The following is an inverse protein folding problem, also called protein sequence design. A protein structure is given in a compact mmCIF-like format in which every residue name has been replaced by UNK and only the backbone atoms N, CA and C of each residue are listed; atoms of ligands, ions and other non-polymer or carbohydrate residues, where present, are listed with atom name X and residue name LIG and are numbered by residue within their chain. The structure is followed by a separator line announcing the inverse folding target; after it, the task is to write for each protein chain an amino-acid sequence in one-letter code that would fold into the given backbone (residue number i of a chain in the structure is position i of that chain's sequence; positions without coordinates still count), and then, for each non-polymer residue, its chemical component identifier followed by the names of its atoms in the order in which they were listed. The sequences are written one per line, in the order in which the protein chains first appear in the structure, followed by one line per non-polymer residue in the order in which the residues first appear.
data_IF_785825240848
#
_entry.id   IF_785825240848
#
_cell.length_a   1.000
_cell.length_b   1.000
_cell.length_c   1.000
_cell.angle_alpha   90.00
_cell.angle_beta   90.00
_cell.angle_gamma   90.00
#
_symmetry.space_group_name_H-M   'P 1'
#
loop_
_entity.id
_entity.type
_entity.pdbx_description
1 polymer ?
#
# COMPACT_ATOMS: atom_id res chain seq x y z
N UNK A 1 -3.06 -26.70 1.62
CA UNK A 1 -1.30 -26.38 1.72
C UNK A 1 -1.40 -26.45 3.42
N UNK A 2 -0.55 -27.20 3.85
CA UNK A 2 -0.47 -27.52 4.84
C UNK A 2 1.31 -26.85 5.31
N UNK A 3 1.05 -25.44 6.03
CA UNK A 3 2.46 -24.58 6.13
C UNK A 3 2.49 -24.59 7.31
N UNK A 4 3.98 -25.17 8.02
CA UNK A 4 4.37 -24.50 9.74
C UNK A 4 4.23 -22.90 9.75
N UNK A 5 3.77 -22.91 11.34
CA UNK A 5 3.53 -21.77 11.55
C UNK A 5 5.01 -20.72 11.05
N UNK A 6 6.11 -21.35 11.66
CA UNK A 6 7.35 -21.07 11.02
C UNK A 6 7.59 -20.72 9.90
N UNK A 7 7.34 -22.05 8.55
CA UNK A 7 7.18 -21.58 7.43
C UNK A 7 6.65 -19.96 6.66
N UNK A 8 5.35 -20.45 7.47
CA UNK A 8 4.53 -19.05 7.02
C UNK A 8 4.80 -17.62 7.64
N UNK A 9 5.58 -17.73 8.65
CA UNK A 9 6.34 -16.61 8.98
C UNK A 9 7.84 -15.98 8.18
N UNK A 10 8.38 -17.29 7.75
CA UNK A 10 9.53 -16.47 6.96
C UNK A 10 8.95 -16.44 5.58
N UNK A 11 7.92 -16.95 4.85
CA UNK A 11 7.09 -16.61 3.44
C UNK A 11 6.62 -15.09 4.13
N UNK A 12 6.20 -14.76 4.87
CA UNK A 12 5.44 -13.45 5.15
C UNK A 12 6.49 -12.68 4.98
N UNK A 13 7.18 -12.85 6.00
CA UNK A 13 8.96 -11.67 5.92
C UNK A 13 9.31 -11.61 4.17
N UNK A 14 9.63 -12.69 3.29
CA UNK A 14 10.31 -12.41 2.57
C UNK A 14 9.27 -11.59 1.44
N UNK A 15 8.17 -12.11 1.37
CA UNK A 15 6.88 -11.48 0.88
C UNK A 15 6.91 -10.00 0.63
N UNK A 16 6.94 -9.78 2.21
CA UNK A 16 7.03 -8.23 2.15
C UNK A 16 8.02 -7.45 1.77
N UNK A 17 9.46 -8.00 2.09
CA UNK A 17 10.53 -7.66 1.21
C UNK A 17 10.52 -7.16 -0.14
N UNK A 18 9.70 -8.13 -0.99
CA UNK A 18 9.91 -8.14 -2.16
C UNK A 18 8.48 -6.74 -2.85
N UNK A 19 7.45 -6.55 -2.01
CA UNK A 19 6.70 -5.10 -1.91
C UNK A 19 7.52 -3.92 -1.60
N UNK A 20 8.16 -4.42 -0.77
CA UNK A 20 9.42 -3.01 -0.41
C UNK A 20 9.90 -2.70 -1.03
N UNK A 21 10.77 -3.85 -1.77
CA UNK A 21 11.62 -3.32 -3.05
C UNK A 21 10.26 -2.90 -4.80
N UNK A 22 9.55 -3.35 -4.50
CA UNK A 22 8.59 -3.10 -5.87
C UNK A 22 8.30 -1.46 -5.81
N UNK A 23 7.66 -1.36 -4.30
CA UNK A 23 6.99 0.03 -3.76
C UNK A 23 8.43 1.03 -3.75
N UNK A 24 9.72 0.61 -3.07
CA UNK A 24 11.04 1.16 -3.47
C UNK A 24 11.27 1.79 -5.19
N UNK A 25 10.80 1.57 -5.96
CA UNK A 25 10.84 1.44 -7.41
C UNK A 25 10.00 2.21 -7.93
N UNK A 26 8.86 2.51 -7.56
CA UNK A 26 7.61 3.41 -7.29
C UNK A 26 6.47 2.47 -7.95
N UNK A 27 6.53 0.84 -7.89
CA UNK A 27 5.58 0.13 -8.47
C UNK A 27 5.17 -0.74 -7.63
N UNK A 28 3.95 -0.87 -7.32
CA UNK A 28 2.84 -1.57 -6.63
C UNK A 28 2.28 -2.43 -7.61
N UNK A 29 2.10 -4.00 -7.36
CA UNK A 29 1.61 -5.03 -8.22
C UNK A 29 -0.11 -4.70 -8.60
N UNK A 30 -0.79 -4.47 -7.47
CA UNK A 30 -2.08 -3.88 -8.02
C UNK A 30 -2.69 -5.35 -8.01
N UNK A 31 -2.65 -6.47 -7.59
CA UNK A 31 -3.46 -7.91 -7.94
C UNK A 31 -2.68 -8.82 -7.13
N UNK A 32 -2.07 -8.46 -6.16
CA UNK A 32 -1.33 -9.77 -5.44
C UNK A 32 -2.12 -10.15 -4.34
N UNK A 33 -2.14 -11.74 -4.47
CA UNK A 33 -2.70 -12.53 -3.79
C UNK A 33 -2.29 -14.03 -3.63
N UNK A 34 -2.63 -14.77 -3.39
CA UNK A 34 -2.07 -16.52 -2.68
C UNK A 34 -1.95 -16.93 -4.59
N UNK A 35 -2.65 -16.48 -5.43
CA UNK A 35 -2.38 -17.57 -6.68
C UNK A 35 -1.80 -16.81 -7.84
N UNK A 36 -1.20 -15.24 -7.40
CA UNK A 36 0.72 -14.53 -7.95
C UNK A 36 1.36 -14.81 -7.07
N UNK A 37 1.58 -16.07 -6.44
CA UNK A 37 2.95 -16.55 -5.51
C UNK A 37 2.93 -17.69 -6.17
N UNK A 38 4.24 -17.99 -6.70
CA UNK A 38 4.59 -19.33 -6.60
C UNK A 38 5.30 -19.92 -5.42
N UNK A 39 5.59 -21.32 -5.00
CA UNK A 39 6.23 -21.74 -4.31
C UNK A 39 7.18 -22.45 -4.87
N UNK A 40 8.65 -21.85 -4.78
CA UNK A 40 9.64 -22.88 -5.49
C UNK A 40 10.33 -23.33 -4.36
N UNK A 41 11.38 -24.38 -5.20
CA UNK A 41 12.67 -24.67 -3.77
C UNK A 41 13.04 -23.88 -3.24
N UNK A 42 13.57 -22.76 -3.73
CA UNK A 42 14.31 -21.70 -2.80
C UNK A 42 13.12 -20.48 -2.18
N UNK A 43 11.93 -21.02 -2.35
CA UNK A 43 10.67 -20.06 -1.60
C UNK A 43 10.31 -19.57 -2.28
N UNK A 44 9.21 -18.66 -2.05
CA UNK A 44 8.04 -17.83 -2.43
C UNK A 44 8.34 -16.79 -3.85
N UNK A 45 7.60 -16.81 -4.48
CA UNK A 45 7.78 -15.52 -5.88
C UNK A 45 6.87 -15.21 -6.14
N UNK A 46 7.02 -13.87 -6.12
CA UNK A 46 5.79 -13.03 -6.76
C UNK A 46 5.65 -12.81 -8.18
N UNK A 47 4.98 -13.26 -9.16
CA UNK A 47 4.84 -13.48 -10.44
C UNK A 47 3.32 -12.52 -10.86
N UNK A 48 3.43 -12.33 -12.34
CA UNK A 48 2.27 -11.94 -12.84
C UNK A 48 2.39 -10.19 -12.94
N UNK A 49 3.59 -9.47 -13.45
CA UNK A 49 3.58 -8.61 -13.10
C UNK A 49 3.16 -7.19 -14.31
N UNK A 50 2.46 -7.56 -14.83
CA UNK A 50 1.69 -7.37 -16.45
C UNK A 50 0.73 -6.10 -15.67
N UNK A 51 0.33 -6.50 -14.63
CA UNK A 51 -1.04 -5.48 -13.98
C UNK A 51 -0.11 -4.42 -12.67
N UNK A 52 1.64 -4.49 -13.12
CA UNK A 52 1.98 -3.08 -11.93
C UNK A 52 1.94 -2.10 -12.37
N UNK A 53 1.21 -1.25 -10.85
CA UNK A 53 0.60 0.12 -11.07
C UNK A 53 2.02 1.20 -10.60
N UNK A 54 2.23 2.22 -11.61
CA UNK A 54 2.70 3.43 -11.04
C UNK A 54 2.28 4.25 -9.86
N UNK A 55 2.86 3.94 -8.25
CA UNK A 55 2.47 4.70 -7.18
C UNK A 55 2.66 6.15 -6.95
N UNK A 56 3.33 6.88 -7.71
CA UNK A 56 3.46 8.14 -8.04
C UNK A 56 2.45 8.84 -8.70
N UNK A 57 2.08 8.33 -9.56
CA UNK A 57 0.93 8.66 -10.45
C UNK A 57 -0.98 8.38 -10.49
N UNK A 58 -0.96 7.63 -8.74
CA UNK A 58 -2.58 7.29 -9.17
C UNK A 58 -2.96 7.30 -7.63
N UNK A 59 -4.08 8.20 -7.40
CA UNK A 59 -4.54 8.41 -6.46
C UNK A 59 -5.25 7.46 -5.50
N UNK A 60 -5.27 6.57 -6.19
CA UNK A 60 -5.58 4.90 -5.36
C UNK A 60 -4.68 3.89 -5.59
N UNK A 61 -3.21 4.28 -5.38
CA UNK A 61 -2.10 3.59 -4.76
C UNK A 61 -1.89 3.23 -3.44
N UNK A 62 -2.65 4.06 -2.95
CA UNK A 62 -2.19 3.32 -1.31
C UNK A 62 -3.36 2.21 -0.96
N UNK A 63 -4.14 2.17 -1.34
CA UNK A 63 -5.43 1.24 -1.25
C UNK A 63 -5.49 0.14 -1.96
N UNK A 64 -4.72 0.67 -3.20
CA UNK A 64 -4.26 -1.41 -3.72
C UNK A 64 -3.25 -1.62 -3.11
N UNK A 65 -2.11 -1.28 -2.46
CA UNK A 65 -0.86 -1.49 -1.75
C UNK A 65 -1.28 -2.23 -0.48
N UNK A 66 -2.45 -1.16 -0.15
CA UNK A 66 -2.83 -1.96 1.36
C UNK A 66 -3.96 -3.40 0.81
N UNK A 67 -4.67 -3.74 -0.42
CA UNK A 67 -5.24 -4.79 -0.55
C UNK A 67 -3.48 -5.74 -0.61
N UNK A 68 -3.03 -5.98 -1.70
CA UNK A 68 -1.63 -6.38 -1.67
C UNK A 68 -1.02 -6.96 -0.82
N UNK A 69 -0.72 -6.00 0.10
CA UNK A 69 -0.04 -6.73 1.61
C UNK A 69 -1.09 -7.35 2.51
N UNK A 70 -2.19 -6.97 2.16
CA UNK A 70 -3.26 -7.96 3.59
C UNK A 70 -3.50 -8.82 2.93
N UNK A 71 -3.46 -8.78 1.54
CA UNK A 71 -3.86 -9.92 1.23
C UNK A 71 -2.57 -11.47 1.68
N UNK A 72 -1.56 -10.99 1.46
CA UNK A 72 -0.29 -11.74 2.01
C UNK A 72 -0.83 -12.04 3.78
N UNK A 73 -0.70 -10.94 4.13
CA UNK A 73 -1.57 -10.72 5.43
C UNK A 73 -2.19 -11.78 6.18
N UNK A 74 -3.51 -11.81 5.40
CA UNK A 74 -4.56 -12.65 5.36
C UNK A 74 -4.61 -13.97 5.20
N UNK A 75 -4.00 -14.58 4.25
CA UNK A 75 -3.58 -15.75 3.39
C UNK A 75 -2.52 -16.67 4.80
N UNK A 76 -1.40 -16.31 4.89
CA UNK A 76 -0.81 -16.12 5.77
C UNK A 76 -0.69 -16.78 7.49
N UNK A 77 -1.71 -15.65 7.60
CA UNK A 77 -2.13 -15.51 9.02
C UNK A 77 -2.89 -16.14 9.50
N UNK A 78 -3.70 -17.54 8.59
CA UNK A 78 -4.38 -18.66 8.45
C UNK A 78 -3.43 -19.56 9.30
N UNK A 79 -2.45 -19.41 9.34
CA UNK A 79 -1.50 -20.54 9.88
C UNK A 79 -0.46 -20.06 11.13
N UNK A 80 -0.27 -18.33 10.84
CA UNK A 80 0.13 -17.50 12.16
C UNK A 80 -0.21 -16.49 12.32
N UNK A 81 -1.55 -16.16 13.12
CA UNK A 81 -2.48 -15.63 13.70
C UNK A 81 -1.88 -14.45 14.34
N UNK A 82 -0.57 -14.43 14.66
CA UNK A 82 0.20 -13.04 15.16
C UNK A 82 0.31 -12.15 13.83
N UNK A 83 0.29 -12.35 13.05
CA UNK A 83 0.80 -11.53 11.35
C UNK A 83 -0.56 -10.97 11.28
N UNK A 84 -1.61 -11.46 11.60
CA UNK A 84 -2.61 -10.34 11.15
C UNK A 84 -2.80 -8.97 12.32
N UNK A 85 -2.13 -9.18 13.04
CA UNK A 85 -1.84 -7.30 13.90
C UNK A 85 -0.69 -6.61 13.01
N UNK A 86 -0.47 -7.35 11.99
CA UNK A 86 0.68 -6.04 11.27
C UNK A 86 0.23 -5.60 10.61
N UNK A 87 0.44 -4.18 10.37
CA UNK A 87 0.27 -2.97 9.23
C UNK A 87 1.18 -2.59 8.13
N UNK A 88 1.92 -3.35 8.13
CA UNK A 88 3.38 -2.92 7.46
C UNK A 88 3.09 -2.62 6.02
N UNK A 89 2.00 -2.26 5.21
CA UNK A 89 0.82 -1.24 4.11
C UNK A 89 1.51 0.15 4.31
N UNK A 90 0.75 0.39 5.49
CA UNK A 90 0.97 1.98 6.09
C UNK A 90 2.36 2.01 6.16
N UNK A 91 3.30 1.82 6.95
CA UNK A 91 4.47 1.37 6.96
C UNK A 91 5.35 1.55 5.87
N UNK A 92 5.06 1.28 4.87
CA UNK A 92 5.82 1.38 3.68
C UNK A 92 5.81 2.24 2.89
N UNK A 93 4.09 2.91 2.94
CA UNK A 93 3.75 3.70 2.12
C UNK A 93 4.17 5.30 2.84
N UNK A 94 4.10 5.49 4.72
CA UNK A 94 4.88 6.22 5.09
C UNK A 94 5.92 7.11 4.68
N UNK A 95 7.23 5.66 4.64
CA UNK A 95 8.38 5.59 3.86
C UNK A 95 8.29 6.08 2.57
N UNK A 96 7.50 5.37 1.79
CA UNK A 96 7.56 6.27 0.09
C UNK A 96 7.46 7.22 0.49
N UNK A 97 6.11 8.11 0.69
CA UNK A 97 5.61 9.44 0.67
C UNK A 97 7.02 10.49 1.55
N UNK A 98 7.68 10.07 2.15
CA UNK A 98 9.07 11.17 2.38
C UNK A 98 9.91 10.75 1.94
N UNK A 99 10.15 9.65 0.49
CA UNK A 99 11.65 9.65 0.23
C UNK A 99 12.22 9.08 1.05
N UNK A 100 11.84 8.50 2.01
CA UNK A 100 13.16 7.58 2.16
C UNK A 100 12.74 5.83 2.62
N UNK A 101 11.75 5.58 1.50
CA UNK A 101 11.99 4.31 1.38
C UNK A 101 13.11 3.63 0.49
N UNK A 102 13.79 2.58 0.57
CA UNK A 102 14.74 1.69 0.23
C UNK A 102 14.78 0.07 -0.17
N UNK A 103 14.96 -0.28 -1.17
CA UNK A 103 14.81 -1.75 -1.02
C UNK A 103 15.28 -2.68 -0.15
N UNK A 104 15.71 -2.14 0.82
CA UNK A 104 16.58 -2.86 1.98
C UNK A 104 16.19 -2.38 3.03
N UNK A 105 14.85 -1.72 3.28
CA UNK A 105 14.62 -0.80 4.41
C UNK A 105 13.94 -2.33 5.11
N UNK A 106 14.06 -1.87 6.56
CA UNK A 106 13.48 -2.85 7.56
C UNK A 106 12.49 -2.48 8.01
N UNK A 107 11.13 -2.94 8.14
CA UNK A 107 9.58 -2.95 8.75
C UNK A 107 9.93 -3.33 9.78
N UNK A 108 9.34 -2.54 10.93
CA UNK A 108 8.90 -3.18 12.24
C UNK A 108 7.38 -3.69 12.29
N UNK A 109 6.49 -3.39 11.18
CA UNK A 109 4.97 -4.22 11.24
C UNK A 109 3.96 -3.34 12.09
N UNK A 110 4.45 -2.27 12.54
CA UNK A 110 3.40 -2.01 13.73
C UNK A 110 3.37 -0.49 12.99
N UNK A 111 2.36 0.50 12.78
CA UNK A 111 1.83 1.90 12.52
C UNK A 111 1.02 2.66 13.54
N UNK A 112 1.71 3.41 13.89
CA UNK A 112 0.89 4.48 14.80
C UNK A 112 -0.42 4.82 13.70
N UNK A 113 -1.31 4.81 13.52
CA UNK A 113 -2.57 5.23 13.01
C UNK A 113 -2.85 6.70 13.85
N UNK A 114 -2.44 7.87 13.03
CA UNK A 114 -2.95 9.23 13.03
C UNK A 114 -4.17 8.81 13.25
N UNK A 115 -5.26 9.17 13.99
CA UNK A 115 -7.00 8.97 14.33
C UNK A 115 -7.16 10.41 13.52
N UNK A 116 -6.57 11.40 13.67
CA UNK A 116 -7.29 12.52 13.25
C UNK A 116 -8.05 12.76 12.08
N UNK A 117 -9.66 12.33 12.22
CA UNK A 117 -10.24 11.96 11.18
C UNK A 117 -10.01 12.67 10.03
N UNK A 118 -10.06 12.72 8.76
CA UNK A 118 -9.86 14.02 7.48
C UNK A 118 -11.09 14.62 7.58
N UNK A 119 -10.99 15.97 7.61
CA UNK A 119 -12.52 16.74 8.20
C UNK A 119 -12.78 16.98 6.72
N UNK A 120 -13.54 16.28 6.50
CA UNK A 120 -14.48 16.54 5.20
C UNK A 120 -15.61 17.85 5.09
N UNK A 121 -15.46 18.77 6.36
CA UNK A 121 -16.02 20.13 6.04
C UNK A 121 -14.66 20.54 5.42
N UNK A 122 -14.03 20.64 6.01
CA UNK A 122 -12.47 21.47 5.35
C UNK A 122 -12.06 21.33 3.87
N UNK A 123 -12.66 19.70 3.40
CA UNK A 123 -12.57 20.14 2.13
C UNK A 123 -13.74 20.51 1.31
N UNK A 124 -15.11 20.03 1.92
CA UNK A 124 -15.76 20.94 1.13
C UNK A 124 -15.84 22.68 0.91
N UNK A 125 -15.52 23.22 2.05
CA UNK A 125 -15.00 24.03 1.95
C UNK A 125 -13.76 24.90 0.99
N UNK A 126 -13.03 23.97 0.85
CA UNK A 126 -11.92 24.47 -0.45
C UNK A 126 -12.53 23.96 -1.53
N UNK A 127 -13.79 23.30 -1.76
CA UNK A 127 -14.07 23.21 -3.22
C UNK A 127 -14.57 24.34 -3.43
N UNK A 128 -15.55 24.50 -2.65
CA UNK A 128 -16.82 25.87 -2.52
C UNK A 128 -16.02 27.17 -3.25
N UNK A 129 -14.92 27.50 -2.29
CA UNK A 129 -13.98 28.71 -2.10
C UNK A 129 -13.16 28.77 -3.93
N UNK A 130 -12.87 27.31 -4.38
CA UNK A 130 -12.36 27.35 -5.47
C UNK A 130 -13.36 27.35 -6.78
N UNK A 131 -14.90 27.16 -6.66
CA UNK A 131 -15.80 27.29 -7.38
C UNK A 131 -16.47 28.98 -7.25
N UNK A 132 -16.54 30.00 -5.94
CA UNK A 132 -16.39 31.08 -6.12
C UNK A 132 -15.41 32.19 -7.14
N UNK A 133 -14.50 31.82 -6.81
CA UNK A 133 -12.89 32.20 -7.32
C UNK A 133 -13.25 31.85 -8.72
N UNK A 134 -13.80 31.18 -9.47
CA UNK A 134 -13.93 30.84 -10.67
C UNK A 134 -15.17 31.69 -11.34
N UNK A 135 -16.08 31.33 -10.13
CA UNK A 135 -17.43 32.42 -11.09
C UNK A 135 -16.75 33.94 -10.86
N UNK A 136 -15.92 34.56 -10.10
CA UNK A 136 -15.50 35.96 -10.43
C UNK A 136 -15.10 36.14 -11.29
N UNK A 137 -14.26 35.26 -11.64
CA UNK A 137 -13.29 35.78 -13.06
C UNK A 137 -13.95 35.41 -13.98
N UNK A 138 -15.15 34.74 -14.26
CA UNK A 138 -15.74 34.58 -15.05
C UNK A 138 -16.76 35.85 -15.08
N UNK A 139 -17.07 36.45 -14.43
CA UNK A 139 -17.90 37.73 -14.27
C UNK A 139 -17.13 39.40 -14.47
N UNK A 140 -16.13 38.96 -14.22
CA UNK A 140 -14.82 40.14 -14.03
C UNK A 140 -14.30 40.06 -16.10
N UNK A 141 -14.25 39.09 -16.94
CA UNK A 141 -14.39 39.13 -18.05
C UNK A 141 -15.27 39.53 -19.22
N UNK A 142 -16.55 39.40 -18.40
CA UNK A 142 -17.69 39.98 -19.29
C UNK A 142 -18.38 41.14 -18.67
N UNK A 143 -17.77 42.03 -17.51
CA UNK A 143 -17.71 43.57 -18.03
C UNK A 143 -17.03 44.24 -18.52
#
# INVERSE_FOLDING_TARGET
LDLSPGTAREYHRYLVQQVVRMLSIGLIHGDLSEFNVLIGHDGPVIIDLPQAVNAAGNNGALAMLERDVNNLRGTLGRFAPELLQTEFAREMWALFEQGELTADSTLKGVFARDETAADPDAVLLAVEDAREEALRRELGRES
#
